data_IF_594541649598
#
_entry.id   IF_594541649598
#
_cell.length_a   1.000
_cell.length_b   1.000
_cell.length_c   1.000
_cell.angle_alpha   90.00
_cell.angle_beta   90.00
_cell.angle_gamma   90.00
#
_symmetry.space_group_name_H-M   'P 1'
#
loop_
_entity.id
_entity.type
_entity.pdbx_description
1 polymer ?
#
# COMPACT_ATOMS: atom_id res chain seq x y z
N UNK A 1 -13.38 -9.40 -8.25
CA UNK A 1 -12.45 -9.82 -8.97
C UNK A 1 -11.30 -10.83 -8.38
N UNK A 2 -11.16 -11.51 -9.37
CA UNK A 2 -10.31 -13.02 -8.70
C UNK A 2 -9.27 -12.70 -8.67
N UNK A 3 -8.44 -13.32 -7.07
CA UNK A 3 -7.35 -12.36 -6.55
C UNK A 3 -6.13 -12.91 -7.61
N UNK A 4 -4.81 -12.54 -7.80
CA UNK A 4 -3.33 -12.48 -8.61
C UNK A 4 -3.17 -13.95 -7.72
N UNK A 5 -2.75 -14.84 -8.82
CA UNK A 5 -2.04 -16.03 -8.49
C UNK A 5 -0.37 -15.66 -8.27
N UNK A 6 -0.30 -15.39 -6.79
CA UNK A 6 1.34 -15.21 -6.71
C UNK A 6 2.07 -16.42 -7.01
N UNK A 7 3.30 -16.07 -7.38
CA UNK A 7 4.24 -17.33 -8.01
C UNK A 7 5.96 -17.47 -6.91
N UNK A 8 6.14 -18.56 -6.71
CA UNK A 8 7.64 -18.83 -6.07
C UNK A 8 8.33 -17.50 -6.08
N UNK A 9 8.43 -17.11 -6.92
CA UNK A 9 9.45 -15.79 -7.27
C UNK A 9 8.32 -14.53 -6.53
N UNK A 10 7.54 -14.06 -7.11
CA UNK A 10 6.87 -13.50 -6.27
C UNK A 10 6.88 -13.45 -4.88
N UNK A 11 6.97 -14.45 -4.15
CA UNK A 11 7.07 -14.99 -2.55
C UNK A 11 8.57 -14.13 -2.37
N UNK A 12 9.47 -14.65 -2.85
CA UNK A 12 11.50 -14.44 -2.88
C UNK A 12 11.29 -12.69 -2.75
N UNK A 13 10.89 -12.02 -4.04
CA UNK A 13 10.77 -10.77 -4.19
C UNK A 13 10.09 -10.28 -3.06
N UNK A 14 8.49 -10.84 -2.77
CA UNK A 14 7.66 -10.33 -1.39
C UNK A 14 8.93 -10.34 0.04
N UNK A 15 9.17 -10.84 0.19
CA UNK A 15 10.18 -11.68 1.61
C UNK A 15 10.75 -10.35 1.80
N UNK A 16 11.87 -10.38 0.39
CA UNK A 16 12.79 -9.35 0.10
C UNK A 16 12.56 -7.75 0.75
N UNK A 17 11.59 -7.81 -0.37
CA UNK A 17 10.98 -6.22 -0.30
C UNK A 17 10.57 -5.88 0.80
N UNK A 18 9.69 -6.57 1.68
CA UNK A 18 9.52 -6.95 3.28
C UNK A 18 10.47 -6.37 4.30
N UNK A 19 11.58 -6.92 4.04
CA UNK A 19 13.03 -6.91 5.04
C UNK A 19 12.92 -4.89 4.80
N UNK A 20 12.71 -4.47 3.82
CA UNK A 20 12.80 -2.86 4.05
C UNK A 20 11.97 -2.22 4.36
N UNK A 21 10.24 -2.98 4.73
CA UNK A 21 9.88 -2.03 5.03
C UNK A 21 10.04 -1.94 6.61
N UNK A 22 9.75 -0.90 7.64
CA UNK A 22 10.36 -0.75 8.88
C UNK A 22 8.23 -0.39 9.39
N UNK A 23 8.91 -0.90 11.33
CA UNK A 23 7.56 -0.39 12.13
C UNK A 23 7.42 1.11 11.77
N UNK A 24 6.43 1.22 11.31
CA UNK A 24 5.73 3.10 11.46
C UNK A 24 5.62 3.64 10.09
N UNK A 25 6.15 2.91 8.36
CA UNK A 25 6.41 3.41 7.44
C UNK A 25 4.90 4.02 7.11
N UNK A 26 5.11 4.74 6.06
CA UNK A 26 4.01 5.09 5.34
C UNK A 26 3.93 4.17 3.93
N UNK A 27 3.18 3.68 3.58
CA UNK A 27 3.05 2.92 2.50
C UNK A 27 2.21 3.59 1.02
N UNK A 28 2.86 3.59 0.16
CA UNK A 28 2.01 3.86 -0.98
C UNK A 28 1.85 2.27 -2.38
N UNK A 29 0.80 1.75 -2.43
CA UNK A 29 1.38 0.24 -3.14
C UNK A 29 0.86 0.85 -4.62
N UNK A 30 1.35 0.15 -5.96
CA UNK A 30 1.03 -0.46 -6.88
C UNK A 30 -0.31 -1.47 -6.93
N UNK A 31 -0.17 -2.31 -8.84
CA UNK A 31 -1.44 -3.04 -8.43
C UNK A 31 -0.71 -4.17 -9.09
N UNK A 32 -1.11 -5.98 -8.66
CA UNK A 32 -0.73 -6.54 -9.19
C UNK A 32 -0.24 -7.60 -8.03
N UNK A 33 -0.09 -9.11 -8.54
CA UNK A 33 0.43 -10.57 -7.57
C UNK A 33 1.82 -9.58 -6.98
N UNK A 34 2.92 -8.83 -7.46
CA UNK A 34 4.09 -8.81 -6.09
C UNK A 34 3.82 -7.71 -5.30
N UNK A 35 2.47 -6.53 -5.16
CA UNK A 35 2.51 -6.06 -4.30
C UNK A 35 1.18 -6.47 -3.10
N UNK A 36 1.18 -7.64 -3.28
CA UNK A 36 -0.44 -7.91 -2.82
C UNK A 36 0.92 -8.99 -2.15
N UNK A 37 1.71 -9.94 -2.72
CA UNK A 37 2.55 -10.67 -1.94
C UNK A 37 3.44 -10.38 -0.77
N UNK A 38 4.05 -8.88 -1.43
CA UNK A 38 4.36 -8.02 -0.27
C UNK A 38 3.94 -7.92 0.92
N UNK A 39 2.79 -7.69 0.76
CA UNK A 39 1.75 -7.33 2.02
C UNK A 39 1.14 -8.68 2.94
N UNK A 40 1.12 -9.64 2.12
CA UNK A 40 1.48 -10.82 3.06
C UNK A 40 2.57 -10.90 4.13
N UNK A 41 3.81 -10.46 3.83
CA UNK A 41 5.16 -10.45 4.60
C UNK A 41 4.87 -9.76 5.58
N UNK A 42 4.07 -8.56 5.36
CA UNK A 42 3.80 -7.47 6.54
C UNK A 42 3.09 -7.81 8.19
N UNK A 43 3.06 -8.72 8.25
CA UNK A 43 2.23 -9.45 9.58
C UNK A 43 2.74 -9.38 10.73
N UNK A 44 4.06 -9.19 10.62
CA UNK A 44 4.84 -8.79 12.13
C UNK A 44 5.38 -7.37 12.32
N UNK A 45 4.94 -6.79 11.53
CA UNK A 45 5.34 -5.00 11.22
C UNK A 45 4.45 -4.90 12.05
N UNK A 46 4.20 -3.37 12.56
CA UNK A 46 3.41 -2.17 13.25
C UNK A 46 3.81 -1.05 12.76
N UNK A 47 2.50 -0.59 13.57
CA UNK A 47 1.47 0.78 13.02
C UNK A 47 1.95 1.18 11.55
N UNK A 48 1.43 0.36 10.31
CA UNK A 48 1.92 0.93 9.08
C UNK A 48 1.07 1.97 9.07
N UNK A 49 1.11 3.20 7.88
CA UNK A 49 0.19 4.07 7.39
C UNK A 49 0.28 3.37 5.92
N UNK A 50 -1.16 4.23 5.51
CA UNK A 50 -1.57 3.98 4.16
C UNK A 50 -1.55 5.55 3.54
N UNK A 51 -0.89 5.64 2.32
CA UNK A 51 -0.96 6.81 1.53
C UNK A 51 -0.90 6.27 0.03
N UNK A 52 -1.72 6.49 -0.23
CA UNK A 52 -1.70 5.72 -1.89
C UNK A 52 -2.56 5.95 -3.13
N UNK A 53 -2.82 5.84 -4.12
CA UNK A 53 -3.74 6.22 -4.72
C UNK A 53 -4.89 5.36 -4.50
N UNK A 54 -3.88 3.93 -4.51
CA UNK A 54 -5.22 2.74 -4.79
C UNK A 54 -4.45 1.82 -4.12
N UNK A 55 -5.79 0.83 -3.29
CA UNK A 55 -4.97 -0.58 -2.34
C UNK A 55 -6.49 -1.30 -2.67
N UNK A 56 -5.95 -2.44 -2.30
CA UNK A 56 -6.75 -3.76 -2.32
C UNK A 56 -6.61 -4.58 -1.59
N UNK A 57 -7.53 -6.06 -1.32
CA UNK A 57 -8.13 -6.73 -0.09
C UNK A 57 -6.82 -6.85 0.93
N UNK A 58 -5.47 -6.93 0.40
CA UNK A 58 -4.51 -6.88 0.66
C UNK A 58 -3.80 -5.93 2.02
N UNK A 59 -4.60 -5.02 2.18
CA UNK A 59 -4.47 -3.60 3.22
C UNK A 59 -5.50 -3.86 3.88
N UNK A 60 -6.97 -4.93 3.81
CA UNK A 60 -7.18 -5.11 5.06
C UNK A 60 -7.49 -6.10 5.64
N UNK A 61 -6.45 -6.96 5.60
CA UNK A 61 -6.31 -8.32 6.17
C UNK A 61 -5.01 -7.76 7.26
N UNK A 62 -4.11 -6.67 6.77
CA UNK A 62 -3.09 -5.77 7.76
C UNK A 62 -3.88 -4.86 8.63
N UNK A 63 -4.93 -4.38 8.46
CA UNK A 63 -5.79 -3.59 9.18
C UNK A 63 -6.45 -4.72 10.41
N UNK A 64 -7.14 -5.75 10.01
CA UNK A 64 -7.66 -6.78 11.18
C UNK A 64 -6.54 -7.56 11.84
N UNK A 65 -5.60 -7.88 11.26
CA UNK A 65 -4.35 -8.12 11.98
C UNK A 65 -3.53 -6.86 12.95
N UNK A 66 -4.25 -5.58 12.86
CA UNK A 66 -3.82 -4.42 13.84
C UNK A 66 -2.60 -4.36 13.23
N UNK A 67 -2.14 -4.16 12.01
CA UNK A 67 -0.37 -4.33 11.33
C UNK A 67 -0.49 -2.65 10.67
N UNK A 68 -1.91 -2.28 10.12
CA UNK A 68 -2.22 -1.12 9.61
C UNK A 68 -3.20 -0.22 10.79
N UNK A 69 -2.42 0.53 11.68
CA UNK A 69 -3.23 1.79 12.37
C UNK A 69 -3.19 3.28 11.89
N UNK A 70 -2.15 3.39 11.31
CA UNK A 70 -2.24 4.72 10.62
C UNK A 70 -2.27 5.73 11.99
N UNK A 71 -1.78 5.23 12.71
CA UNK A 71 -1.39 6.05 14.24
C UNK A 71 0.20 6.81 14.10
N UNK A 72 1.50 6.57 13.51
CA UNK A 72 2.28 7.20 12.65
C UNK A 72 2.64 8.40 11.92
N UNK A 73 1.06 8.41 10.57
CA UNK A 73 1.36 9.32 9.66
C UNK A 73 1.19 10.17 10.43
N UNK A 74 2.31 11.69 9.72
CA UNK A 74 1.85 13.00 10.28
C UNK A 74 1.07 13.45 9.43
N UNK A 75 0.14 12.89 7.99
CA UNK A 75 -0.61 13.61 6.94
C UNK A 75 -1.55 12.76 7.35
N UNK A 76 -3.11 13.36 8.09
CA UNK A 76 -4.37 12.71 8.16
C UNK A 76 -3.82 11.55 9.44
N UNK A 77 -3.02 12.03 10.78
CA UNK A 77 -3.45 10.06 11.28
C UNK A 77 -4.03 9.52 11.57
N UNK A 78 -4.10 8.41 11.93
CA UNK A 78 -5.52 7.12 12.26
C UNK A 78 -6.41 7.21 10.77
N UNK A 79 -5.35 7.78 9.70
CA UNK A 79 -6.61 7.59 8.31
C UNK A 79 -5.86 6.88 7.36
N UNK A 80 -6.25 6.03 6.55
CA UNK A 80 -5.53 5.67 5.00
C UNK A 80 -6.33 6.84 4.19
N UNK A 81 -5.29 6.78 3.64
CA UNK A 81 -5.43 8.26 2.21
C UNK A 81 -5.58 7.33 0.98
N UNK A 82 -6.38 7.24 0.50
CA UNK A 82 -6.47 7.01 -0.90
C UNK A 82 -7.99 7.76 -1.99
N UNK A 83 -7.69 7.20 -3.41
CA UNK A 83 -8.55 8.31 -4.29
C UNK A 83 -9.03 6.78 -4.82
N UNK A 84 -8.95 5.45 -4.88
CA UNK A 84 -9.76 4.28 -5.13
C UNK A 84 -9.48 3.23 -4.68
N UNK A 85 -10.57 2.20 -4.56
CA UNK A 85 -10.06 0.83 -4.56
C UNK A 85 -10.71 0.01 -5.71
N UNK A 86 -9.74 -1.08 -5.55
CA UNK A 86 -9.88 -2.22 -6.50
C UNK A 86 -9.82 -3.18 -5.71
N UNK A 87 -10.74 -4.33 -5.60
CA UNK A 87 -10.48 -5.55 -5.07
C UNK A 87 -12.07 -6.34 -4.91
N UNK A 88 -12.14 -7.11 -4.10
CA UNK A 88 -13.38 -8.16 -3.93
C UNK A 88 -14.46 -7.50 -3.10
N UNK A 89 -15.53 -8.09 -2.75
CA UNK A 89 -16.75 -7.91 -2.23
C UNK A 89 -15.96 -7.15 -0.03
N UNK A 90 -15.13 -8.37 0.14
CA UNK A 90 -14.42 -8.29 1.22
C UNK A 90 -13.81 -6.39 1.50
N UNK A 91 -13.05 -5.93 0.28
CA UNK A 91 -12.79 -4.43 0.45
C UNK A 91 -13.95 -3.62 0.33
N UNK A 92 -15.01 -3.67 -0.06
CA UNK A 92 -15.78 -2.82 -0.58
C UNK A 92 -17.05 -2.57 1.16
N UNK A 93 -16.73 -3.90 1.57
CA UNK A 93 -17.96 -4.01 2.96
C UNK A 93 -16.55 -3.35 4.17
N UNK A 94 -15.32 -3.43 3.65
CA UNK A 94 -14.79 -2.82 5.27
C UNK A 94 -14.93 -1.22 4.75
N UNK A 95 -14.52 -1.27 3.42
CA UNK A 95 -14.58 0.70 3.08
C UNK A 95 -15.52 1.38 3.41
N UNK A 96 -17.34 0.69 3.46
CA UNK A 96 -18.40 1.15 3.17
C UNK A 96 -18.19 1.78 4.87
N UNK A 97 -18.91 3.15 4.97
CA UNK A 97 -19.37 4.23 6.63
C UNK A 97 -17.33 3.54 7.49
N UNK A 98 -16.25 3.15 6.38
CA UNK A 98 -15.23 3.17 7.68
C UNK A 98 -14.79 4.65 8.03
N UNK A 99 -14.83 5.31 9.33
CA UNK A 99 -14.25 6.77 9.54
C UNK A 99 -12.73 6.42 9.72
N UNK A 100 -12.03 5.20 9.16
CA UNK A 100 -10.37 5.04 9.30
C UNK A 100 -10.03 5.45 7.35
N UNK A 101 -11.17 5.21 6.47
CA UNK A 101 -10.80 5.34 5.06
C UNK A 101 -11.07 6.84 4.61
N UNK A 102 -10.38 7.89 4.20
CA UNK A 102 -10.51 9.28 3.54
C UNK A 102 -10.06 9.11 2.17
N UNK A 103 -11.17 9.23 1.25
CA UNK A 103 -10.71 9.10 -0.11
C UNK A 103 -11.06 10.71 -0.51
N UNK A 104 -9.64 11.02 -1.40
CA UNK A 104 -9.32 12.63 -1.84
C UNK A 104 -8.77 12.27 -3.30
N UNK A 105 -9.28 13.34 -3.99
CA UNK A 105 -9.02 13.57 -5.37
C UNK A 105 -7.13 13.45 -5.57
N UNK A 106 -7.18 12.35 -7.27
CA UNK A 106 -5.90 11.96 -7.36
C UNK A 106 -4.33 13.14 -7.38
N UNK A 107 -5.11 14.73 -7.36
CA UNK A 107 -4.16 16.22 -7.28
C UNK A 107 -4.07 16.24 -6.23
N UNK A 108 -4.27 15.51 -4.68
CA UNK A 108 -4.04 15.70 -3.67
C UNK A 108 -3.66 14.38 -3.12
N UNK A 109 -3.76 13.42 -3.83
CA UNK A 109 -3.50 11.78 -3.09
C UNK A 109 -1.78 11.81 -4.07
N UNK A 110 -1.43 12.01 -5.07
CA UNK A 110 -0.55 11.86 -6.16
C UNK A 110 0.07 13.54 -5.84
N UNK A 111 -0.29 14.44 -4.91
CA UNK A 111 1.00 15.64 -4.93
C UNK A 111 1.76 15.20 -3.97
N UNK A 112 3.65 15.53 -5.02
CA UNK A 112 4.50 15.37 -3.84
C UNK A 112 4.71 16.52 -2.99
N UNK A 113 4.41 17.39 -2.90
CA UNK A 113 4.16 18.29 -1.45
C UNK A 113 3.52 17.67 -0.35
N UNK A 114 1.86 17.02 -0.51
CA UNK A 114 1.05 16.04 0.40
C UNK A 114 1.77 14.80 0.64
N UNK A 115 3.00 14.15 -0.14
CA UNK A 115 3.20 12.87 -0.01
C UNK A 115 4.57 13.32 0.55
N UNK A 116 5.10 14.19 0.69
CA UNK A 116 6.26 14.25 1.64
C UNK A 116 5.67 15.13 3.15
N UNK A 117 4.88 15.70 3.52
CA UNK A 117 3.75 15.45 4.87
C UNK A 117 3.63 14.15 5.81
N UNK A 118 4.36 13.59 4.96
CA UNK A 118 4.43 11.72 5.79
C UNK A 118 6.17 11.70 6.09
N UNK A 119 6.67 11.23 7.18
CA UNK A 119 7.47 10.87 7.24
C UNK A 119 8.11 9.55 7.02
N UNK A 120 9.02 8.73 6.14
CA UNK A 120 9.07 7.59 5.95
C UNK A 120 8.23 7.07 5.07
N UNK A 121 7.89 7.84 3.76
CA UNK A 121 7.02 7.05 2.79
C UNK A 121 7.95 6.20 2.17
N UNK A 122 7.63 4.93 1.83
CA UNK A 122 7.63 3.66 1.40
C UNK A 122 6.95 3.44 -0.10
N UNK A 123 7.60 3.78 -1.33
CA UNK A 123 6.49 2.95 -2.68
C UNK A 123 6.84 1.92 -3.18
N UNK A 124 6.17 1.21 -3.39
CA UNK A 124 6.02 -0.02 -3.95
C UNK A 124 5.25 -0.63 -5.27
N UNK A 125 5.41 -0.44 -6.03
CA UNK A 125 5.40 -1.14 -7.49
C UNK A 125 6.21 -1.55 -8.25
N UNK A 126 5.10 -2.33 -9.49
CA UNK A 126 5.96 -3.29 -10.12
C UNK A 126 6.47 -2.46 -11.52
N UNK A 127 7.58 -2.97 -12.24
CA UNK A 127 7.94 -2.32 -13.29
C UNK A 127 8.57 -3.70 -13.98
N UNK A 128 8.57 -3.54 -15.42
CA UNK A 128 8.78 -4.28 -16.52
C UNK A 128 10.43 -4.26 -16.70
N UNK A 129 10.51 -3.16 -16.75
CA UNK A 129 11.99 -3.09 -17.13
C UNK A 129 12.71 -1.67 -16.19
N UNK A 130 14.49 -1.71 -15.82
CA UNK A 130 14.44 -0.47 -15.04
C UNK A 130 16.22 -0.22 -15.97
N UNK A 131 16.25 0.97 -16.24
CA UNK A 131 17.08 1.65 -16.41
C UNK A 131 18.12 2.03 -15.84
N UNK A 132 19.37 2.23 -15.95
CA UNK A 132 20.63 2.49 -14.84
C UNK A 132 20.05 3.85 -14.46
N UNK A 133 19.36 4.37 -15.56
CA UNK A 133 19.18 6.38 -15.39
C UNK A 133 17.88 6.44 -14.28
N UNK A 134 17.21 5.27 -13.78
CA UNK A 134 16.05 5.25 -13.10
C UNK A 134 15.44 5.77 -14.35
N UNK A 135 15.10 5.24 -15.47
CA UNK A 135 13.54 5.46 -16.01
C UNK A 135 13.18 4.32 -16.03
N UNK A 136 11.61 4.08 -15.53
CA UNK A 136 10.63 2.94 -15.37
C UNK A 136 9.69 2.87 -17.40
N UNK A 137 9.60 1.69 -17.61
CA UNK A 137 9.12 1.58 -18.25
C UNK A 137 7.82 0.68 -17.39
N UNK A 138 6.84 1.40 -18.15
CA UNK A 138 5.21 1.00 -17.57
C UNK A 138 4.43 0.51 -19.01
N UNK A 139 4.22 -0.53 -18.68
CA UNK A 139 3.31 -1.05 -20.04
C UNK A 139 1.99 -1.39 -19.91
#
# INVERSE_FOLDING_TARGET
MNPPKITDIDEKIGSSCAELIRDGDCLQLGIGAMPDAILGFLTHKKDLGIHTEMFSDGVVDLVEAGVVTCARKNFHPGKMVATFFMGTEKLYKFVHNNPMVQMFPVNITNNPAIIAQNDNMVSINSTLQVALTLSLIHI
#
